data_IF_748096730295
#
_entry.id   IF_748096730295
#
_cell.length_a   1.000
_cell.length_b   1.000
_cell.length_c   1.000
_cell.angle_alpha   90.00
_cell.angle_beta   90.00
_cell.angle_gamma   90.00
#
_symmetry.space_group_name_H-M   'P 1'
#
loop_
_entity.id
_entity.type
_entity.pdbx_description
1 polymer ?
#
# COMPACT_ATOMS: atom_id res chain seq x y z
N UNK A 1 10.19 -5.77 15.42
CA UNK A 1 10.61 -4.81 14.56
C UNK A 1 10.46 -5.30 13.12
N UNK A 2 11.34 -6.65 12.72
CA UNK A 2 11.20 -7.17 11.19
C UNK A 2 9.90 -7.33 10.69
N UNK A 3 8.90 -7.79 11.69
CA UNK A 3 7.34 -8.88 10.54
C UNK A 3 7.16 -7.27 10.21
N UNK A 4 6.94 -6.35 11.28
CA UNK A 4 5.96 -5.34 10.62
C UNK A 4 6.28 -4.45 9.59
N UNK A 5 7.82 -4.43 9.26
CA UNK A 5 8.30 -3.69 8.53
C UNK A 5 8.47 -4.74 6.93
N UNK A 6 8.07 -6.03 7.20
CA UNK A 6 8.11 -6.98 6.10
C UNK A 6 6.73 -6.76 5.56
N UNK A 7 5.76 -6.53 6.73
CA UNK A 7 3.98 -6.59 6.00
C UNK A 7 4.10 -5.28 5.56
N UNK A 8 4.83 -4.17 5.96
CA UNK A 8 4.03 -2.64 5.36
C UNK A 8 5.01 -2.68 4.16
N UNK A 9 6.10 -3.20 3.35
CA UNK A 9 6.99 -3.48 1.88
C UNK A 9 5.92 -4.76 1.18
N UNK A 10 5.15 -5.64 1.86
CA UNK A 10 4.69 -5.94 0.80
C UNK A 10 3.40 -5.05 0.69
N UNK A 11 2.91 -4.74 1.29
CA UNK A 11 1.64 -3.74 1.08
C UNK A 11 2.18 -2.86 0.41
N UNK A 12 3.09 -2.11 0.43
CA UNK A 12 3.54 -1.07 -0.62
C UNK A 12 3.82 -1.60 -1.88
N UNK A 13 4.43 -2.58 -2.21
CA UNK A 13 4.66 -3.51 -3.68
C UNK A 13 3.33 -3.81 -3.86
N UNK A 14 2.10 -4.13 -3.14
CA UNK A 14 1.23 -4.70 -3.76
C UNK A 14 -0.16 -3.50 -4.36
N UNK A 15 0.19 -2.51 -3.31
CA UNK A 15 -0.47 -1.20 -3.66
C UNK A 15 0.42 -0.63 -4.84
N UNK A 16 1.14 -0.34 -5.35
CA UNK A 16 2.42 -0.25 -6.50
C UNK A 16 1.44 -0.81 -7.38
N UNK A 17 1.93 -2.35 -7.44
CA UNK A 17 1.04 -3.55 -8.17
C UNK A 17 -0.14 -2.97 -9.00
N UNK A 18 -1.00 -2.54 -8.01
CA UNK A 18 -2.51 -2.27 -8.04
C UNK A 18 -2.79 -0.95 -8.91
N UNK A 19 -1.99 -0.06 -8.15
CA UNK A 19 -2.04 1.40 -9.04
C UNK A 19 -1.72 1.17 -10.44
N UNK A 20 -0.28 0.36 -10.97
CA UNK A 20 0.32 0.51 -12.37
C UNK A 20 -0.73 -0.34 -13.07
N UNK A 21 -1.10 -1.52 -12.28
CA UNK A 21 -2.38 -2.10 -13.28
C UNK A 21 -3.18 -1.81 -13.58
N UNK A 22 -4.14 -0.89 -12.39
CA UNK A 22 -5.51 0.29 -12.25
C UNK A 22 -5.42 1.50 -13.72
N UNK A 23 -3.85 1.93 -13.74
CA UNK A 23 -3.33 3.08 -14.65
C UNK A 23 -3.25 2.41 -16.09
N UNK A 24 -2.69 1.00 -16.36
CA UNK A 24 -2.47 -0.10 -17.81
C UNK A 24 -4.04 0.30 -18.06
N UNK A 25 -4.71 -0.58 -17.28
CA UNK A 25 -6.27 -1.03 -17.34
C UNK A 25 -7.18 0.78 -18.40
N UNK A 26 -6.85 1.39 -17.14
CA UNK A 26 -7.87 2.57 -17.83
C UNK A 26 -6.86 3.60 -18.82
N UNK A 27 -5.75 3.51 -19.40
CA UNK A 27 -5.58 3.86 -20.36
C UNK A 27 -5.75 3.64 -21.79
N UNK A 28 -6.12 1.79 -21.54
CA UNK A 28 -6.34 0.45 -22.42
C UNK A 28 -7.77 1.20 -22.99
N UNK A 29 -8.79 1.21 -21.69
CA UNK A 29 -10.17 1.87 -22.07
C UNK A 29 -10.27 3.26 -23.01
N UNK A 30 -9.39 3.86 -23.18
CA UNK A 30 -9.23 5.24 -23.82
C UNK A 30 -10.50 6.45 -23.78
N UNK A 31 -10.64 6.67 -22.21
CA UNK A 31 -11.63 7.92 -21.69
C UNK A 31 -11.58 8.84 -22.32
N UNK A 32 -12.24 9.74 -22.61
CA UNK A 32 -12.55 10.95 -23.70
C UNK A 32 -12.06 12.17 -22.55
N UNK A 33 -12.94 12.15 -21.01
CA UNK A 33 -12.17 13.01 -20.51
C UNK A 33 -11.20 12.35 -19.33
N UNK A 34 -10.69 13.49 -18.74
CA UNK A 34 -9.73 13.07 -17.33
C UNK A 34 -10.26 12.80 -16.32
N UNK A 35 -11.88 13.12 -16.16
CA UNK A 35 -12.94 13.27 -14.94
C UNK A 35 -12.71 11.72 -15.21
N UNK A 36 -13.86 11.08 -16.42
CA UNK A 36 -13.93 9.73 -16.39
C UNK A 36 -12.47 8.67 -16.13
N UNK A 37 -11.49 8.99 -16.92
CA UNK A 37 -10.33 8.29 -16.35
C UNK A 37 -10.14 8.19 -15.13
N UNK A 38 -10.48 9.54 -13.95
CA UNK A 38 -9.82 9.84 -13.33
C UNK A 38 -11.63 8.59 -12.03
N UNK A 39 -12.42 8.96 -12.49
CA UNK A 39 -13.23 8.04 -12.23
C UNK A 39 -13.47 6.84 -12.02
N UNK A 40 -13.04 6.16 -13.19
CA UNK A 40 -12.71 4.84 -13.25
C UNK A 40 -11.23 3.86 -12.96
N UNK A 41 -10.35 5.00 -12.84
CA UNK A 41 -9.39 4.49 -12.31
C UNK A 41 -9.13 4.20 -10.77
N UNK A 42 -10.23 5.38 -9.92
CA UNK A 42 -10.47 4.83 -8.42
C UNK A 42 -11.55 3.73 -8.02
N UNK A 43 -12.66 3.68 -9.32
CA UNK A 43 -13.28 2.36 -9.07
C UNK A 43 -12.36 1.01 -9.38
N UNK A 44 -11.47 1.03 -10.15
CA UNK A 44 -10.58 -0.08 -10.49
C UNK A 44 -9.64 -0.34 -9.15
N UNK A 45 -9.27 0.88 -8.92
CA UNK A 45 -8.24 0.56 -7.23
C UNK A 45 -8.92 0.44 -6.03
N UNK A 46 -10.13 0.91 -5.99
CA UNK A 46 -10.90 0.42 -5.14
C UNK A 46 -11.25 -1.12 -5.00
N UNK A 47 -11.68 -1.85 -6.45
CA UNK A 47 -11.81 -3.10 -6.79
C UNK A 47 -10.23 -3.77 -6.10
N UNK A 48 -9.53 -3.59 -6.77
CA UNK A 48 -8.32 -4.49 -6.15
C UNK A 48 -7.61 -4.55 -4.53
N UNK A 49 -8.40 -3.19 -4.17
CA UNK A 49 -8.35 -2.92 -2.35
C UNK A 49 -9.55 -3.88 -1.61
N UNK A 50 -10.33 -3.87 -2.45
CA UNK A 50 -11.32 -4.57 -1.78
C UNK A 50 -10.85 -6.03 -1.83
N UNK A 51 -10.59 -6.43 -3.03
CA UNK A 51 -10.48 -8.21 -3.16
C UNK A 51 -9.53 -8.54 -2.74
N UNK A 52 -8.15 -7.65 -2.74
CA UNK A 52 -6.98 -7.98 -1.76
C UNK A 52 -7.74 -8.06 0.01
N UNK A 53 -7.87 -7.02 0.43
CA UNK A 53 -8.40 -7.06 1.57
C UNK A 53 -9.24 -7.68 2.01
N UNK A 54 -10.42 -8.37 1.18
CA UNK A 54 -11.43 -9.33 2.10
C UNK A 54 -10.92 -10.55 1.56
N UNK A 55 -10.64 -11.05 0.83
CA UNK A 55 -10.37 -12.45 0.00
C UNK A 55 -10.21 -13.32 1.07
N UNK A 56 -9.09 -13.08 1.63
CA UNK A 56 -8.69 -13.79 2.88
C UNK A 56 -9.76 -14.02 4.01
N UNK A 57 -10.70 -13.21 3.88
CA UNK A 57 -11.99 -13.57 5.11
C UNK A 57 -13.04 -13.99 4.12
N UNK A 58 -13.00 -14.43 3.14
CA UNK A 58 -13.91 -14.96 2.58
C UNK A 58 -13.33 -16.73 2.25
N UNK A 59 -12.37 -16.62 1.79
CA UNK A 59 -11.74 -18.00 1.91
C UNK A 59 -11.77 -18.57 3.56
N UNK A 60 -11.23 -17.67 4.30
CA UNK A 60 -11.32 -18.58 6.06
C UNK A 60 -13.28 -18.78 5.93
N UNK A 61 -14.17 -17.38 6.14
CA UNK A 61 -15.47 -17.92 6.15
C UNK A 61 -15.85 -18.81 5.52
N UNK A 62 -16.38 -18.88 4.13
CA UNK A 62 -16.92 -19.26 3.72
C UNK A 62 -16.60 -21.20 3.06
N UNK A 63 -14.93 -21.03 3.15
CA UNK A 63 -14.26 -22.87 2.38
C UNK A 63 -13.88 -23.02 3.63
N UNK A 64 -12.66 -22.56 4.79
CA UNK A 64 -11.90 -23.13 5.70
C UNK A 64 -12.45 -23.63 6.74
N UNK A 65 -13.53 -22.77 7.30
CA UNK A 65 -13.91 -23.28 8.58
C UNK A 65 -15.12 -24.46 7.96
N UNK A 66 -15.87 -24.24 7.14
CA UNK A 66 -16.92 -25.29 7.15
C UNK A 66 -16.58 -26.58 6.18
N UNK A 67 -15.11 -26.63 5.61
CA UNK A 67 -14.71 -27.70 5.09
C UNK A 67 -14.26 -28.07 6.62
N UNK A 68 -13.64 -27.66 7.27
CA UNK A 68 -13.03 -28.00 8.96
C UNK A 68 -13.84 -28.75 9.57
N UNK A 69 -15.54 -27.89 9.37
CA UNK A 69 -16.10 -28.79 10.42
C UNK A 69 -16.97 -29.29 9.70
N UNK A 70 -17.06 -29.96 8.49
CA UNK A 70 -18.02 -30.80 8.04
C UNK A 70 -17.03 -31.98 7.61
N UNK A 71 -15.87 -31.68 6.97
CA UNK A 71 -15.03 -33.17 6.39
C UNK A 71 -14.62 -33.84 6.97
N UNK A 72 -14.92 -35.37 6.49
CA UNK A 72 -14.00 -36.51 7.59
C UNK A 72 -12.26 -36.19 7.56
N UNK A 73 -12.04 -36.91 8.42
CA UNK A 73 -10.68 -36.58 8.42
C UNK A 73 -9.88 -37.47 7.37
N UNK A 74 -10.67 -38.17 6.49
CA UNK A 74 -10.06 -39.04 5.68
C UNK A 74 -10.22 -37.82 4.35
N UNK A 75 -11.28 -37.04 4.17
CA UNK A 75 -11.40 -35.89 3.00
C UNK A 75 -10.44 -35.18 3.38
N UNK A 76 -10.14 -34.35 4.97
CA UNK A 76 -9.14 -33.18 4.91
C UNK A 76 -8.12 -34.17 4.63
N UNK A 77 -7.38 -35.01 4.31
CA UNK A 77 -6.05 -35.74 3.85
C UNK A 77 -6.14 -36.09 2.25
N UNK A 78 -7.22 -36.14 1.65
CA UNK A 78 -7.39 -36.36 -0.02
C UNK A 78 -7.26 -34.53 -0.78
N UNK A 79 -7.75 -33.88 0.17
CA UNK A 79 -7.07 -32.15 -0.09
C UNK A 79 -6.00 -31.59 -0.29
N UNK A 80 -5.38 -32.51 0.37
CA UNK A 80 -4.03 -32.19 0.76
C UNK A 80 -3.18 -32.72 -0.15
N UNK A 81 -3.30 -31.80 -1.27
CA UNK A 81 -2.33 -31.89 -2.35
C UNK A 81 -1.09 -31.04 -2.05
N UNK A 82 0.11 -31.69 -2.20
CA UNK A 82 1.49 -31.23 -1.94
C UNK A 82 2.23 -31.13 -0.40
N UNK A 83 1.33 -32.46 0.65
CA UNK A 83 1.82 -32.57 1.72
C UNK A 83 2.12 -31.58 2.93
N UNK A 84 1.41 -30.40 2.76
CA UNK A 84 0.97 -29.48 3.75
C UNK A 84 0.06 -30.03 4.47
N UNK A 85 -0.24 -30.39 5.08
CA UNK A 85 -1.69 -30.61 6.13
C UNK A 85 -1.91 -28.74 6.84
N UNK A 86 -3.11 -28.40 5.15
CA UNK A 86 -3.76 -27.12 5.86
C UNK A 86 -4.46 -27.15 6.82
N UNK A 87 -5.01 -28.75 7.01
CA UNK A 87 -6.31 -28.56 8.18
C UNK A 87 -6.34 -29.73 9.24
N UNK A 88 -6.19 -29.08 10.28
CA UNK A 88 -6.20 -30.17 11.78
C UNK A 88 -7.58 -30.35 12.29
N UNK A 89 -8.23 -31.13 12.38
CA UNK A 89 -9.69 -31.46 13.07
C UNK A 89 -9.89 -31.40 13.69
N UNK A 90 -8.18 -30.92 14.81
CA UNK A 90 -8.19 -30.70 16.46
C UNK A 90 -7.54 -29.42 17.21
N UNK A 91 -7.44 -28.49 16.14
CA UNK A 91 -6.77 -27.01 16.69
C UNK A 91 -8.37 -26.18 17.34
N UNK A 92 -8.93 -26.07 17.97
CA UNK A 92 -9.84 -25.12 18.68
C UNK A 92 -10.26 -24.03 17.66
N UNK A 93 -11.57 -23.99 17.30
CA UNK A 93 -11.99 -22.51 16.66
C UNK A 93 -11.58 -21.37 17.24
N UNK A 94 -11.31 -21.79 18.29
CA UNK A 94 -10.60 -20.47 19.08
C UNK A 94 -9.43 -19.98 18.47
N UNK A 95 -8.46 -20.74 18.32
CA UNK A 95 -7.13 -20.50 17.47
C UNK A 95 -7.30 -19.52 16.25
N UNK A 96 -8.15 -20.26 15.36
CA UNK A 96 -8.34 -19.56 13.98
C UNK A 96 -9.03 -18.29 14.14
N UNK A 97 -9.81 -18.06 15.23
CA UNK A 97 -10.51 -17.04 15.72
C UNK A 97 -9.23 -15.90 16.32
N UNK A 98 -8.37 -16.32 16.85
CA UNK A 98 -6.95 -15.71 17.70
C UNK A 98 -6.41 -15.15 16.29
N UNK A 99 -6.11 -16.66 15.59
CA UNK A 99 -5.24 -15.83 14.31
C UNK A 99 -5.88 -14.48 13.63
N UNK A 100 -7.08 -15.06 13.43
CA UNK A 100 -7.88 -14.05 12.33
C UNK A 100 -7.98 -12.52 12.73
N UNK A 101 -8.67 -13.14 14.12
CA UNK A 101 -8.44 -11.06 15.11
C UNK A 101 -6.61 -10.83 15.41
N UNK A 102 -5.95 -11.12 15.51
CA UNK A 102 -4.71 -10.75 15.00
C UNK A 102 -4.11 -10.07 14.02
N UNK A 103 -4.64 -10.77 12.50
CA UNK A 103 -4.07 -10.66 11.41
C UNK A 103 -4.73 -9.48 10.79
N UNK A 104 -6.25 -9.43 11.27
CA UNK A 104 -7.10 -7.72 11.23
C UNK A 104 -6.39 -7.06 11.98
N UNK A 105 -6.04 -7.10 13.37
CA UNK A 105 -5.20 -5.91 14.08
C UNK A 105 -4.11 -5.33 13.49
N UNK A 106 -3.14 -6.85 12.86
CA UNK A 106 -1.77 -6.27 12.68
C UNK A 106 -2.23 -5.37 11.36
N UNK A 107 -2.91 -5.81 10.45
CA UNK A 107 -3.33 -5.23 9.05
C UNK A 107 -3.88 -3.79 9.41
N UNK A 108 -4.45 -3.47 10.42
CA UNK A 108 -5.07 -2.19 10.58
C UNK A 108 -4.37 -1.39 10.84
N UNK A 109 -3.96 -1.85 12.43
CA UNK A 109 -2.45 -1.09 12.76
C UNK A 109 -0.86 -1.04 11.56
N UNK A 110 -0.99 -1.48 10.67
CA UNK A 110 0.03 -1.19 10.01
C UNK A 110 -0.63 -0.32 9.07
N UNK A 111 -1.66 -0.65 8.80
CA UNK A 111 -1.96 0.40 7.32
C UNK A 111 -2.08 1.88 8.07
N UNK A 112 -2.73 1.89 9.41
CA UNK A 112 -2.79 3.24 10.21
C UNK A 112 -1.50 4.04 10.16
N UNK A 113 -0.51 3.12 11.02
CA UNK A 113 0.89 3.64 10.69
C UNK A 113 1.46 3.81 9.74
N UNK A 114 0.92 3.07 8.52
CA UNK A 114 1.42 3.59 7.00
C UNK A 114 1.11 4.96 6.51
N UNK A 115 -0.01 5.09 7.13
CA UNK A 115 -0.43 6.39 6.48
C UNK A 115 -0.42 7.43 7.61
N UNK A 116 0.27 7.30 8.57
CA UNK A 116 0.73 8.03 9.46
C UNK A 116 2.19 8.58 9.18
N UNK A 117 2.81 7.64 8.76
CA UNK A 117 4.18 7.96 7.71
C UNK A 117 4.58 8.56 6.45
N UNK A 118 3.71 8.09 5.93
CA UNK A 118 3.33 8.65 4.29
C UNK A 118 2.80 10.25 4.10
N UNK A 119 2.16 10.49 5.27
CA UNK A 119 1.05 11.88 5.23
C UNK A 119 1.96 12.76 6.00
N UNK A 120 3.43 13.01 7.46
CA UNK A 120 3.68 13.21 8.31
C UNK A 120 5.90 12.74 8.02
N UNK A 121 6.29 11.68 7.82
CA UNK A 121 7.63 11.32 7.52
C UNK A 121 8.18 12.16 6.33
N UNK A 122 6.93 11.16 5.26
CA UNK A 122 7.86 11.57 4.01
C UNK A 122 7.69 12.96 3.45
N UNK A 123 6.94 13.58 3.94
CA UNK A 123 7.11 14.92 3.25
C UNK A 123 8.24 15.78 3.70
N UNK A 124 8.69 15.64 4.79
CA UNK A 124 10.06 16.13 6.01
C UNK A 124 11.23 15.29 5.23
N UNK A 125 10.82 14.15 4.88
CA UNK A 125 12.06 13.39 4.16
C UNK A 125 12.35 13.98 2.62
N UNK A 126 11.09 14.01 1.84
CA UNK A 126 11.47 14.37 0.66
C UNK A 126 12.03 16.13 0.56
N UNK A 127 11.58 17.18 1.78
CA UNK A 127 11.87 18.90 1.44
C UNK A 127 13.46 18.43 1.89
N UNK A 128 13.62 17.51 2.72
CA UNK A 128 15.35 17.83 3.18
C UNK A 128 16.24 17.08 2.13
N UNK A 129 15.27 16.22 1.04
CA UNK A 129 16.62 15.54 0.30
C UNK A 129 16.42 16.80 -0.63
N UNK A 130 15.41 17.53 -1.05
CA UNK A 130 15.47 18.51 -1.99
C UNK A 130 16.45 19.74 -1.80
N UNK A 131 16.34 20.30 -0.51
CA UNK A 131 17.56 21.01 0.31
C UNK A 131 18.58 20.53 0.19
N UNK A 132 19.11 19.07 0.14
CA UNK A 132 20.59 18.79 -0.34
C UNK A 132 20.55 18.59 -1.99
N UNK A 133 19.95 18.34 -2.28
CA UNK A 133 20.21 18.32 -4.17
C UNK A 133 20.70 19.88 -4.47
N UNK A 134 19.45 20.94 -4.42
CA UNK A 134 19.67 22.35 -4.45
C UNK A 134 21.23 22.69 -3.86
N UNK A 135 21.44 22.17 -2.67
CA UNK A 135 23.06 22.51 -2.17
C UNK A 135 24.34 22.32 -3.08
N UNK A 136 23.72 20.57 -3.59
CA UNK A 136 24.73 20.21 -4.60
C UNK A 136 24.85 20.91 -5.66
N UNK A 137 23.92 21.59 -6.06
CA UNK A 137 23.72 22.13 -7.59
C UNK A 137 24.68 23.47 -7.57
N UNK A 138 24.28 24.03 -6.10
CA UNK A 138 24.97 25.74 -5.93
C UNK A 138 26.23 25.37 -5.62
N UNK A 139 27.07 24.60 -5.00
CA UNK A 139 28.38 23.68 -4.84
C UNK A 139 29.03 23.87 -6.31
N UNK A 140 28.12 23.43 -7.12
CA UNK A 140 28.79 23.19 -8.65
C UNK A 140 28.82 24.71 -9.27
N UNK A 141 28.35 25.46 -9.10
CA UNK A 141 27.80 27.00 -9.74
C UNK A 141 29.04 27.67 -9.84
N UNK A 142 29.64 28.43 -10.36
CA UNK A 142 30.18 29.79 -10.49
C UNK A 142 29.43 30.77 -9.46
N UNK A 143 30.18 31.58 -8.84
CA UNK A 143 29.70 32.34 -8.04
C UNK A 143 28.92 33.55 -8.69
N UNK A 144 28.50 34.04 -10.06
CA UNK A 144 27.43 35.13 -10.72
C UNK A 144 26.35 34.02 -10.81
N UNK A 145 26.16 32.98 -10.65
CA UNK A 145 25.23 31.72 -11.05
C UNK A 145 24.22 31.69 -9.89
N UNK A 146 24.72 31.56 -8.59
CA UNK A 146 24.84 31.61 -7.55
C UNK A 146 23.85 32.70 -7.11
N UNK A 147 24.53 34.14 -7.00
CA UNK A 147 23.67 35.32 -6.76
C UNK A 147 22.16 35.44 -7.71
N UNK A 148 22.14 34.85 -8.66
CA UNK A 148 21.39 35.16 -9.62
C UNK A 148 19.98 33.75 -9.22
N UNK A 149 20.52 32.77 -8.93
CA UNK A 149 19.76 32.01 -8.37
C UNK A 149 18.96 32.30 -6.79
N UNK A 150 19.85 33.21 -6.29
CA UNK A 150 19.04 33.70 -4.50
C UNK A 150 17.80 34.76 -4.94
N UNK A 151 17.89 35.78 -6.16
CA UNK A 151 17.30 36.66 -6.53
C UNK A 151 16.04 35.99 -7.19
N UNK A 152 16.05 35.35 -7.95
CA UNK A 152 14.66 33.80 -8.55
C UNK A 152 14.21 33.78 -6.90
N UNK A 153 14.52 32.95 -6.15
CA UNK A 153 14.31 32.32 -5.08
C UNK A 153 13.25 33.49 -4.25
N UNK A 154 14.39 34.43 -3.98
CA UNK A 154 13.63 35.49 -2.61
C UNK A 154 12.30 36.45 -3.45
N UNK A 155 12.42 36.14 -5.40
CA UNK A 155 11.37 36.67 -5.83
C UNK A 155 9.94 35.79 -5.99
N UNK A 156 9.82 34.32 -5.74
CA UNK A 156 9.03 33.55 -5.74
C UNK A 156 8.80 33.52 -4.06
N UNK A 157 9.55 33.91 -3.23
CA UNK A 157 9.14 33.30 -1.95
C UNK A 157 8.10 34.50 -1.30
N UNK A 158 8.58 35.65 -1.86
CA UNK A 158 7.63 36.58 -1.92
C UNK A 158 6.12 36.42 -2.49
N UNK A 159 6.05 35.93 -3.22
CA UNK A 159 4.76 35.87 -4.39
C UNK A 159 3.58 34.87 -3.77
N UNK A 160 4.50 33.48 -3.24
CA UNK A 160 3.91 32.49 -2.06
C UNK A 160 3.19 33.15 -1.25
N UNK A 161 3.70 34.30 -0.59
CA UNK A 161 3.46 34.83 0.61
C UNK A 161 2.27 35.97 0.78
N UNK A 162 2.24 36.02 -0.58
CA UNK A 162 0.87 37.26 -1.37
C UNK A 162 -0.08 36.38 -1.63
N UNK A 163 -0.50 35.14 -1.63
CA UNK A 163 -1.63 34.45 -1.82
C UNK A 163 -1.63 33.14 -1.16
N UNK A 164 -1.41 33.63 0.31
CA UNK A 164 -1.75 32.77 1.58
C UNK A 164 -2.50 34.18 2.44
#
# INVERSE_FOLDING_TARGET
LNVILYYACIMVLMLTAFSTSAAVLTKRENYRTEKEFNDAYIQKMFFFIYVDGYMMFWILGLYHIPLAMYSSEEDLRAVAITGVRLFHKGQQLEVYLSQLVNVCITAVVTVQLLVLTLRHVLPRVLQRWRAKAQLRERAGLPARECWLQELCDEGQSRVVQLFD
#
